data_IF_954308027287
#
_entry.id   IF_954308027287
#
_cell.length_a   1.000
_cell.length_b   1.000
_cell.length_c   1.000
_cell.angle_alpha   90.00
_cell.angle_beta   90.00
_cell.angle_gamma   90.00
#
_symmetry.space_group_name_H-M   'P 1'
#
loop_
_entity.id
_entity.type
_entity.pdbx_description
1 polymer ?
#
# COMPACT_ATOMS: atom_id res chain seq x y z
N UNK A 1 -39.04 64.52 -42.94
CA UNK A 1 -38.61 62.36 -43.09
C UNK A 1 -37.51 62.21 -42.73
N UNK A 2 -36.24 63.25 -42.87
CA UNK A 2 -34.70 62.42 -42.91
C UNK A 2 -34.58 62.51 -40.92
N UNK A 3 -35.20 63.36 -40.03
CA UNK A 3 -34.83 62.93 -38.98
C UNK A 3 -35.68 62.02 -38.26
N UNK A 4 -36.87 61.56 -38.42
CA UNK A 4 -36.79 60.61 -38.17
C UNK A 4 -36.48 59.16 -38.48
N UNK A 5 -36.13 58.84 -39.54
CA UNK A 5 -35.22 57.83 -39.59
C UNK A 5 -33.87 57.15 -39.03
N UNK A 6 -33.35 58.68 -39.02
CA UNK A 6 -31.67 58.30 -38.48
C UNK A 6 -32.25 58.08 -36.55
N UNK A 7 -33.00 58.84 -35.81
CA UNK A 7 -33.70 58.53 -34.51
C UNK A 7 -34.24 56.69 -34.46
N UNK A 8 -34.92 56.54 -35.69
CA UNK A 8 -35.49 54.72 -35.37
C UNK A 8 -34.21 53.99 -35.58
N UNK A 9 -33.23 54.80 -36.68
CA UNK A 9 -32.03 53.52 -36.61
C UNK A 9 -31.22 53.57 -34.95
N UNK A 10 -30.95 54.56 -34.81
CA UNK A 10 -30.05 54.73 -33.55
C UNK A 10 -31.04 54.20 -32.89
N UNK A 11 -31.91 53.93 -32.14
CA UNK A 11 -32.41 53.58 -31.10
C UNK A 11 -32.98 52.10 -31.80
N UNK A 12 -32.79 51.65 -32.54
CA UNK A 12 -33.11 50.08 -32.86
C UNK A 12 -31.27 49.72 -33.10
N UNK A 13 -30.12 50.40 -32.91
CA UNK A 13 -28.84 50.00 -32.94
C UNK A 13 -28.76 49.43 -31.21
N UNK A 14 -28.96 51.09 -30.49
CA UNK A 14 -29.35 50.80 -29.34
C UNK A 14 -29.92 50.17 -28.56
N UNK A 15 -30.91 49.40 -28.74
CA UNK A 15 -31.77 48.38 -28.64
C UNK A 15 -31.29 47.06 -28.88
N UNK A 16 -30.60 46.48 -30.14
CA UNK A 16 -30.31 45.46 -30.93
C UNK A 16 -28.44 45.44 -29.53
N UNK A 17 -27.81 46.76 -29.52
CA UNK A 17 -26.63 46.45 -28.38
C UNK A 17 -26.72 46.07 -27.14
N UNK A 18 -27.96 46.87 -26.94
CA UNK A 18 -28.79 46.10 -25.30
C UNK A 18 -29.23 45.13 -25.53
N UNK A 19 -29.69 44.49 -26.68
CA UNK A 19 -30.05 43.08 -26.07
C UNK A 19 -28.98 41.69 -26.90
N UNK A 20 -28.26 42.37 -27.34
CA UNK A 20 -26.71 41.95 -27.18
C UNK A 20 -25.78 41.80 -25.71
N UNK A 21 -25.78 43.01 -24.88
CA UNK A 21 -25.62 42.95 -23.83
C UNK A 21 -26.24 42.28 -23.31
N UNK A 22 -27.31 41.93 -23.15
CA UNK A 22 -28.48 40.65 -22.39
C UNK A 22 -28.32 39.51 -22.63
N UNK A 23 -27.49 39.10 -23.64
CA UNK A 23 -27.09 37.84 -24.20
C UNK A 23 -25.30 37.50 -24.19
N UNK A 24 -25.45 37.74 -23.02
CA UNK A 24 -24.11 36.81 -22.42
C UNK A 24 -23.62 36.93 -20.95
N UNK A 25 -24.76 36.28 -20.15
CA UNK A 25 -25.09 35.66 -18.74
C UNK A 25 -25.58 34.52 -18.46
N UNK A 26 -25.91 33.85 -18.91
CA UNK A 26 -26.42 32.45 -18.36
C UNK A 26 -25.20 31.30 -18.93
N UNK A 27 -23.68 31.71 -18.26
CA UNK A 27 -22.91 30.95 -18.44
C UNK A 27 -23.57 29.39 -18.07
N UNK A 28 -23.79 28.09 -19.31
CA UNK A 28 -24.65 26.98 -18.75
C UNK A 28 -24.18 26.05 -18.05
N UNK A 29 -22.62 26.48 -17.14
CA UNK A 29 -21.59 25.80 -16.40
C UNK A 29 -21.99 25.86 -14.89
N UNK A 30 -21.95 24.98 -13.91
CA UNK A 30 -21.69 25.32 -12.63
C UNK A 30 -20.75 23.98 -12.48
N UNK A 31 -20.05 24.70 -11.11
CA UNK A 31 -19.58 23.58 -10.33
C UNK A 31 -20.03 22.54 -9.59
N UNK A 32 -19.47 21.43 -10.06
CA UNK A 32 -19.57 20.11 -9.02
C UNK A 32 -19.83 20.35 -7.36
N UNK A 33 -20.89 20.05 -6.91
CA UNK A 33 -20.53 20.14 -4.92
C UNK A 33 -19.70 18.71 -4.89
N UNK A 34 -18.68 19.25 -3.80
CA UNK A 34 -17.61 18.45 -3.42
C UNK A 34 -17.41 18.79 -1.94
N UNK A 35 -16.50 17.76 -0.90
CA UNK A 35 -16.26 17.71 -0.64
C UNK A 35 -14.44 17.15 0.02
N UNK A 36 -13.81 17.44 0.68
CA UNK A 36 -12.50 17.02 0.93
C UNK A 36 -13.21 15.75 1.71
N UNK A 37 -12.00 14.11 1.63
CA UNK A 37 -11.75 13.24 2.37
C UNK A 37 -10.67 13.18 3.16
N UNK A 38 -9.88 14.18 3.21
CA UNK A 38 -8.36 14.29 3.58
C UNK A 38 -7.38 13.58 2.55
N UNK A 39 -6.19 13.82 2.62
CA UNK A 39 -4.77 13.59 1.77
C UNK A 39 -4.72 12.29 1.32
N UNK A 40 -5.45 11.06 1.99
CA UNK A 40 -4.85 10.01 2.06
C UNK A 40 -3.72 9.58 2.90
N UNK A 41 -3.91 8.15 3.02
CA UNK A 41 -3.09 7.51 3.87
C UNK A 41 -2.66 6.57 2.90
N UNK A 42 -1.13 5.93 3.37
CA UNK A 42 -0.14 5.00 2.72
C UNK A 42 -0.67 3.59 2.66
N UNK A 43 -1.07 3.00 1.82
CA UNK A 43 -1.22 1.24 1.81
C UNK A 43 -0.72 0.64 3.12
N UNK A 44 -1.42 0.18 3.97
CA UNK A 44 -0.81 -0.66 5.59
C UNK A 44 -0.55 -1.28 6.09
N UNK A 45 -1.76 -2.27 5.49
CA UNK A 45 -2.64 -3.19 5.79
C UNK A 45 -3.10 -4.59 5.39
N UNK A 46 -3.08 -5.74 5.92
CA UNK A 46 -3.29 -6.86 4.71
C UNK A 46 -4.81 -7.25 5.55
N UNK A 47 -5.29 -8.12 4.55
CA UNK A 47 -6.72 -9.00 5.08
C UNK A 47 -6.10 -9.77 6.24
N UNK A 48 -8.01 -9.98 6.69
CA UNK A 48 -7.95 -11.05 8.02
C UNK A 48 -7.18 -12.24 7.61
N UNK A 49 -6.15 -12.81 9.02
CA UNK A 49 -5.74 -14.12 8.22
C UNK A 49 -4.42 -14.25 7.98
N UNK A 50 -3.81 -12.51 7.77
CA UNK A 50 -2.36 -12.83 6.99
C UNK A 50 -1.29 -11.54 7.91
N UNK A 51 -0.52 -11.93 7.70
CA UNK A 51 0.81 -11.28 7.86
C UNK A 51 1.65 -10.71 7.03
N UNK A 52 1.96 -9.68 7.77
CA UNK A 52 2.46 -8.51 7.43
C UNK A 52 4.10 -8.51 7.39
N UNK A 53 4.97 -8.78 6.17
CA UNK A 53 6.27 -9.10 6.41
C UNK A 53 7.30 -8.08 5.35
N UNK A 54 8.38 -7.48 5.70
CA UNK A 54 8.48 -6.08 4.56
C UNK A 54 7.58 -5.59 3.63
N UNK A 55 6.33 -5.20 3.79
CA UNK A 55 5.28 -4.56 3.19
C UNK A 55 4.72 -5.57 2.07
N UNK A 56 4.26 -6.38 2.59
CA UNK A 56 3.39 -7.55 1.68
C UNK A 56 3.09 -8.54 2.86
N UNK A 57 2.29 -8.95 2.25
CA UNK A 57 0.87 -9.81 3.21
C UNK A 57 1.23 -11.32 2.73
N UNK A 58 1.25 -11.91 4.02
CA UNK A 58 1.65 -13.36 3.67
C UNK A 58 0.19 -14.19 4.17
N UNK A 59 -0.20 -15.22 4.02
CA UNK A 59 -0.98 -16.27 4.77
C UNK A 59 -0.25 -16.48 5.76
N UNK A 60 -0.60 -16.70 6.88
CA UNK A 60 -0.38 -17.33 8.33
C UNK A 60 0.22 -19.13 8.12
N UNK A 61 0.91 -18.87 8.98
CA UNK A 61 1.58 -20.29 8.90
C UNK A 61 0.95 -21.36 9.88
N UNK A 62 0.96 -22.36 10.13
CA UNK A 62 0.24 -23.53 10.40
C UNK A 62 1.33 -23.60 11.77
N UNK A 63 0.48 -24.14 13.02
CA UNK A 63 0.66 -23.93 14.34
C UNK A 63 2.74 -24.80 14.67
N UNK A 64 3.26 -24.14 15.27
CA UNK A 64 4.59 -24.37 15.34
C UNK A 64 5.19 -23.82 14.84
N UNK A 65 5.62 -23.01 13.42
CA UNK A 65 6.06 -22.55 12.43
C UNK A 65 5.75 -20.69 12.41
N UNK A 66 6.62 -20.71 12.18
CA UNK A 66 6.43 -18.52 12.07
C UNK A 66 7.46 -18.28 10.70
N UNK A 67 6.17 -17.01 10.29
CA UNK A 67 6.62 -16.83 8.63
C UNK A 67 8.02 -15.70 8.96
N UNK A 68 8.72 -16.14 7.86
CA UNK A 68 9.84 -14.89 7.32
C UNK A 68 9.25 -15.02 6.17
N UNK A 69 8.84 -13.90 5.29
CA UNK A 69 8.59 -13.36 4.31
C UNK A 69 7.62 -14.33 3.31
N UNK A 70 8.01 -15.00 2.26
CA UNK A 70 7.59 -15.95 2.10
C UNK A 70 7.79 -17.74 2.23
N UNK A 71 8.50 -17.93 3.47
CA UNK A 71 9.01 -19.08 4.06
C UNK A 71 8.11 -19.17 5.21
N UNK A 72 7.68 -20.57 6.03
CA UNK A 72 7.01 -20.33 7.28
C UNK A 72 8.37 -21.62 8.09
N UNK A 73 8.84 -21.58 8.75
CA UNK A 73 9.84 -22.48 9.03
C UNK A 73 9.65 -22.80 10.59
N UNK A 74 10.09 -23.73 10.65
CA UNK A 74 9.65 -24.43 12.28
C UNK A 74 10.53 -23.72 13.05
N UNK A 75 9.68 -23.70 14.04
CA UNK A 75 10.38 -23.41 15.94
C UNK A 75 11.37 -23.98 16.24
N UNK A 76 12.95 -23.55 17.22
CA UNK A 76 13.57 -24.21 17.24
C UNK A 76 13.04 -24.41 18.71
N UNK A 77 13.43 -25.86 19.46
CA UNK A 77 12.89 -26.09 20.72
C UNK A 77 14.03 -25.61 21.89
N UNK A 78 13.33 -25.09 22.77
CA UNK A 78 13.90 -24.55 24.09
C UNK A 78 15.02 -25.70 24.51
N UNK A 79 16.21 -24.61 24.49
CA UNK A 79 17.78 -25.08 24.80
C UNK A 79 18.47 -25.47 23.51
N UNK A 80 17.99 -24.89 22.42
CA UNK A 80 18.91 -25.27 21.18
C UNK A 80 18.79 -23.41 20.62
N UNK A 81 20.35 -22.88 19.95
CA UNK A 81 20.45 -21.73 19.41
C UNK A 81 20.10 -21.82 17.94
N UNK A 82 19.07 -21.10 17.65
CA UNK A 82 18.80 -20.74 16.49
C UNK A 82 19.21 -19.68 15.45
N UNK A 83 19.75 -20.15 14.40
CA UNK A 83 21.43 -19.63 13.24
C UNK A 83 20.22 -19.63 11.96
N UNK A 84 19.12 -19.74 11.78
CA UNK A 84 17.80 -19.18 10.55
C UNK A 84 17.64 -20.80 10.27
N UNK A 85 18.22 -20.98 9.38
CA UNK A 85 18.04 -22.56 9.08
C UNK A 85 17.78 -23.62 9.11
N UNK A 86 18.25 -23.54 10.87
CA UNK A 86 18.66 -24.64 11.60
C UNK A 86 18.77 -24.31 12.94
N UNK A 87 18.86 -25.18 13.76
CA UNK A 87 18.77 -24.81 15.12
C UNK A 87 19.95 -26.01 15.68
N UNK A 88 21.05 -25.05 16.70
CA UNK A 88 22.42 -25.48 17.07
C UNK A 88 21.99 -26.53 18.36
N UNK A 89 22.28 -28.05 18.26
CA UNK A 89 22.21 -28.60 19.54
C UNK A 89 22.30 -27.77 20.78
N UNK A 90 22.25 -28.28 21.75
CA UNK A 90 23.00 -27.79 22.86
C UNK A 90 24.57 -28.82 23.27
N UNK A 91 25.20 -28.58 24.01
CA UNK A 91 26.49 -28.89 24.23
C UNK A 91 26.65 -30.29 24.32
N UNK A 92 27.06 -31.40 23.15
CA UNK A 92 27.17 -32.15 23.25
C UNK A 92 28.92 -32.96 24.71
N UNK A 93 28.99 -34.16 25.60
CA UNK A 93 29.73 -33.94 26.39
C UNK A 93 30.40 -35.96 25.77
N UNK A 94 31.53 -35.72 26.68
CA UNK A 94 32.43 -36.87 26.30
C UNK A 94 31.71 -37.75 27.18
N UNK A 95 31.70 -39.10 27.15
CA UNK A 95 31.27 -40.19 28.10
C UNK A 95 32.08 -41.37 28.34
N UNK A 96 33.34 -40.73 28.47
CA UNK A 96 34.83 -41.45 28.83
C UNK A 96 35.48 -42.49 27.36
N UNK A 97 36.17 -43.03 27.73
CA UNK A 97 36.71 -43.88 26.86
C UNK A 97 36.06 -45.58 26.65
N UNK A 98 35.60 -45.80 27.75
CA UNK A 98 34.76 -47.57 27.79
C UNK A 98 35.65 -48.44 28.42
N UNK A 99 35.33 -49.37 29.15
CA UNK A 99 35.52 -50.10 30.03
C UNK A 99 35.28 -51.56 28.67
N UNK A 100 36.28 -52.92 29.44
CA UNK A 100 36.28 -53.94 28.67
C UNK A 100 35.17 -54.56 29.40
N UNK A 101 34.59 -54.56 30.59
CA UNK A 101 33.42 -55.65 30.81
C UNK A 101 32.20 -54.53 31.76
N UNK A 102 31.09 -55.03 31.63
CA UNK A 102 30.00 -54.20 32.22
C UNK A 102 30.17 -54.31 33.39
N UNK A 103 30.50 -54.88 34.41
CA UNK A 103 30.41 -54.74 36.08
C UNK A 103 31.73 -53.66 36.09
N UNK A 104 33.41 -53.28 35.28
CA UNK A 104 33.67 -52.41 35.83
C UNK A 104 33.36 -51.13 35.12
N UNK A 105 32.76 -51.09 34.10
CA UNK A 105 31.44 -49.69 33.89
C UNK A 105 31.04 -49.22 35.09
N UNK A 106 29.73 -50.39 35.45
CA UNK A 106 28.93 -49.90 36.08
C UNK A 106 29.35 -49.53 37.63
N UNK A 107 30.57 -50.21 38.11
CA UNK A 107 31.24 -49.81 39.40
C UNK A 107 32.33 -48.43 39.05
N UNK A 108 32.84 -47.88 38.16
CA UNK A 108 33.46 -47.18 38.15
C UNK A 108 32.92 -45.72 37.83
N UNK A 109 31.58 -45.78 37.08
CA UNK A 109 30.73 -44.92 36.49
C UNK A 109 29.42 -44.57 37.53
N UNK A 110 29.40 -45.76 38.08
CA UNK A 110 28.04 -45.34 39.38
C UNK A 110 26.52 -45.43 38.34
N UNK A 111 26.66 -45.64 37.34
CA UNK A 111 25.60 -45.39 36.57
C UNK A 111 25.64 -46.96 35.54
N UNK A 112 24.34 -46.95 35.42
CA UNK A 112 23.76 -48.65 34.46
C UNK A 112 24.91 -47.89 33.11
N UNK A 113 25.59 -49.28 32.36
CA UNK A 113 26.15 -48.87 30.98
C UNK A 113 25.80 -49.95 30.04
N UNK A 114 26.06 -49.68 28.60
CA UNK A 114 25.60 -50.09 27.37
C UNK A 114 26.71 -50.68 26.85
N UNK A 115 26.48 -51.55 25.78
CA UNK A 115 27.67 -52.11 25.26
C UNK A 115 27.74 -51.30 23.68
N UNK A 116 29.07 -51.02 23.49
CA UNK A 116 29.01 -49.91 22.07
C UNK A 116 30.62 -50.63 21.34
N UNK A 117 30.10 -51.34 20.39
CA UNK A 117 31.05 -52.32 19.48
C UNK A 117 31.78 -53.62 20.83
N UNK A 118 33.04 -53.28 21.14
CA UNK A 118 33.74 -54.05 21.67
C UNK A 118 34.12 -54.27 23.27
N UNK A 119 33.42 -52.74 24.04
CA UNK A 119 33.77 -51.88 25.02
C UNK A 119 32.53 -51.09 25.64
N UNK A 120 32.21 -50.91 26.78
CA UNK A 120 30.99 -51.02 27.81
C UNK A 120 31.35 -48.92 28.31
N UNK A 121 30.07 -48.76 27.99
CA UNK A 121 29.95 -47.03 28.62
C UNK A 121 29.15 -46.98 29.29
N UNK A 122 28.87 -45.62 30.18
CA UNK A 122 27.66 -45.38 30.58
C UNK A 122 26.72 -44.49 29.93
N UNK A 123 25.31 -45.23 30.31
CA UNK A 123 24.31 -44.65 29.04
C UNK A 123 24.69 -42.82 29.36
N UNK A 124 23.69 -42.16 28.06
CA UNK A 124 23.94 -41.13 28.17
C UNK A 124 22.62 -40.44 29.17
N UNK A 125 22.96 -39.41 29.49
CA UNK A 125 21.98 -38.26 30.50
C UNK A 125 20.91 -38.24 29.72
N UNK A 126 19.46 -37.96 30.46
CA UNK A 126 18.42 -37.60 29.65
C UNK A 126 17.96 -36.90 28.59
N UNK A 127 17.43 -37.11 27.58
CA UNK A 127 17.98 -36.56 26.51
C UNK A 127 18.76 -36.51 25.40
N UNK A 128 19.74 -37.43 25.54
CA UNK A 128 20.77 -37.75 24.96
C UNK A 128 21.18 -38.85 24.33
N UNK A 129 21.47 -39.17 23.41
CA UNK A 129 22.11 -40.72 22.96
C UNK A 129 23.30 -40.63 22.36
N UNK A 130 23.96 -42.10 22.28
CA UNK A 130 25.37 -42.19 22.21
C UNK A 130 25.83 -41.91 20.60
N UNK A 131 26.15 -40.51 20.08
CA UNK A 131 26.64 -40.45 18.65
C UNK A 131 28.46 -41.07 18.50
N UNK A 132 28.05 -42.05 18.14
CA UNK A 132 29.12 -42.36 17.93
C UNK A 132 29.70 -43.48 19.67
N UNK A 133 30.77 -44.08 20.01
CA UNK A 133 31.46 -44.86 20.63
C UNK A 133 30.95 -43.79 22.16
N UNK A 134 31.59 -42.68 21.98
CA UNK A 134 32.14 -42.03 23.22
C UNK A 134 31.75 -40.64 23.66
N UNK A 135 30.56 -39.68 22.14
CA UNK A 135 30.30 -39.02 22.63
C UNK A 135 28.74 -38.79 22.95
N UNK A 136 27.81 -38.51 23.89
CA UNK A 136 26.27 -37.98 23.87
C UNK A 136 25.92 -36.71 23.29
N UNK A 137 25.25 -36.61 22.55
CA UNK A 137 24.51 -35.35 21.42
C UNK A 137 23.01 -35.75 22.09
N UNK A 138 22.65 -34.70 22.31
CA UNK A 138 21.26 -34.36 21.85
C UNK A 138 20.27 -34.47 20.86
N UNK A 139 18.94 -35.38 21.35
CA UNK A 139 18.02 -35.48 20.16
C UNK A 139 17.73 -34.17 19.14
N UNK A 140 17.15 -34.58 18.23
CA UNK A 140 16.75 -33.66 17.39
C UNK A 140 15.19 -34.02 17.72
N UNK A 141 14.07 -32.92 18.40
CA UNK A 141 12.49 -33.13 18.15
C UNK A 141 12.31 -33.09 17.22
N UNK A 142 10.70 -34.13 16.97
CA UNK A 142 9.33 -33.83 15.48
C UNK A 142 10.09 -32.56 14.69
N UNK A 143 10.06 -32.74 13.58
CA UNK A 143 10.03 -31.45 12.68
C UNK A 143 11.33 -30.94 12.52
N UNK A 144 12.60 -31.59 12.70
CA UNK A 144 13.37 -31.31 12.48
C UNK A 144 14.34 -32.19 12.14
N UNK A 145 14.97 -32.18 11.12
CA UNK A 145 16.32 -33.04 10.66
C UNK A 145 17.67 -33.52 11.34
N UNK A 146 17.66 -34.22 12.32
CA UNK A 146 19.12 -34.47 12.08
C UNK A 146 20.39 -34.08 11.33
N UNK A 147 20.94 -33.36 11.67
CA UNK A 147 22.74 -32.86 10.80
C UNK A 147 23.64 -33.09 11.86
N UNK A 148 23.65 -33.59 12.79
CA UNK A 148 24.56 -34.01 13.74
C UNK A 148 24.88 -33.28 14.79
N UNK A 149 25.75 -32.17 14.67
CA UNK A 149 25.71 -30.84 15.65
C UNK A 149 24.57 -29.99 15.45
N UNK A 150 23.67 -30.20 14.71
CA UNK A 150 22.76 -29.59 14.50
C UNK A 150 21.65 -29.96 13.59
N UNK A 151 20.31 -29.26 14.11
CA UNK A 151 19.14 -29.93 13.88
C UNK A 151 18.50 -28.58 12.63
N UNK A 152 18.34 -29.52 11.53
CA UNK A 152 18.02 -28.57 10.05
C UNK A 152 16.58 -28.36 10.27
N UNK A 153 15.75 -26.97 10.26
CA UNK A 153 14.42 -26.71 10.39
C UNK A 153 13.39 -27.31 9.30
N UNK A 154 12.52 -28.11 9.27
CA UNK A 154 11.42 -28.05 8.40
C UNK A 154 11.12 -26.89 7.83
N UNK A 155 10.73 -26.92 6.60
CA UNK A 155 9.75 -25.16 6.08
C UNK A 155 9.38 -25.75 4.68
N UNK A 156 8.15 -24.90 4.68
CA UNK A 156 7.40 -24.67 3.47
C UNK A 156 6.71 -23.10 2.97
N UNK A 157 6.80 -23.39 1.39
CA UNK A 157 6.07 -21.89 1.04
C UNK A 157 5.10 -21.67 1.25
N UNK A 158 4.22 -20.36 1.61
CA UNK A 158 3.14 -19.62 1.42
C UNK A 158 3.41 -18.40 0.79
N UNK A 159 3.67 -18.89 -0.49
CA UNK A 159 3.18 -17.48 -1.57
C UNK A 159 4.17 -16.61 -1.83
N UNK A 160 4.32 -16.42 -3.01
CA UNK A 160 4.88 -14.52 -3.05
C UNK A 160 4.83 -13.45 -2.12
N UNK A 161 3.40 -13.66 -1.65
CA UNK A 161 2.95 -12.53 -0.87
C UNK A 161 2.32 -11.15 -1.64
N UNK A 162 1.08 -10.45 -1.78
CA UNK A 162 0.25 -9.78 -2.09
C UNK A 162 0.91 -8.48 -1.73
N UNK A 163 0.50 -7.47 -2.24
CA UNK A 163 0.89 -6.05 -1.84
C UNK A 163 -0.03 -5.70 -0.48
N UNK A 164 0.46 -4.75 0.04
CA UNK A 164 -0.56 -4.24 1.06
C UNK A 164 -1.62 -3.44 0.58
N UNK A 165 -2.61 -3.67 1.09
CA UNK A 165 -4.45 -2.66 1.01
C UNK A 165 -4.39 -1.66 1.88
N UNK A 166 -5.79 -1.10 1.97
CA UNK A 166 -6.46 -0.61 2.74
C UNK A 166 -6.59 -0.87 4.52
N UNK A 167 -6.59 0.02 5.08
CA UNK A 167 -6.70 -0.25 6.57
C UNK A 167 -8.26 -0.64 6.38
N UNK A 168 -9.14 -0.91 7.29
CA UNK A 168 -10.34 -1.14 7.29
C UNK A 168 -11.34 0.10 7.27
N UNK A 169 -12.15 0.57 7.00
CA UNK A 169 -13.27 1.82 6.60
C UNK A 169 -12.32 2.65 5.58
N UNK A 170 -11.36 2.03 5.13
CA UNK A 170 -10.39 2.73 4.08
C UNK A 170 -10.90 2.54 2.38
N UNK A 171 -11.19 2.70 1.55
CA UNK A 171 -11.17 3.02 0.02
C UNK A 171 -9.68 3.06 -0.68
N UNK A 172 -9.19 2.54 -1.68
CA UNK A 172 -7.79 2.54 -2.11
C UNK A 172 -8.69 3.29 -3.55
N UNK A 173 -7.87 4.32 -3.82
CA UNK A 173 -7.49 4.80 -5.11
C UNK A 173 -6.30 5.92 -5.06
N UNK A 174 -5.80 5.25 -6.47
CA UNK A 174 -4.54 5.69 -7.05
C UNK A 174 -3.18 5.99 -6.33
N UNK A 175 -2.83 4.13 -5.40
CA UNK A 175 -1.67 4.23 -4.30
C UNK A 175 -1.62 4.62 -3.09
N UNK A 176 -3.02 5.38 -2.55
CA UNK A 176 -3.41 6.03 -1.53
C UNK A 176 -4.88 5.15 -0.97
N UNK A 177 -4.87 5.37 0.28
CA UNK A 177 -5.91 4.97 1.28
C UNK A 177 -7.29 6.54 1.33
N UNK A 178 -8.32 6.35 1.36
CA UNK A 178 -8.88 7.22 1.70
C UNK A 178 -10.13 6.91 2.28
N UNK A 179 -11.00 7.94 3.22
CA UNK A 179 -12.08 7.31 3.69
C UNK A 179 -13.36 7.71 2.66
N UNK A 180 -14.43 6.63 3.32
CA UNK A 180 -15.37 6.43 2.18
C UNK A 180 -15.91 7.57 2.03
N UNK A 181 -17.02 7.94 0.58
CA UNK A 181 -17.53 9.31 0.47
C UNK A 181 -18.76 9.10 1.10
N UNK A 182 -19.37 10.19 1.36
CA UNK A 182 -20.75 10.38 2.36
C UNK A 182 -21.72 10.43 1.06
N UNK A 183 -23.38 10.05 1.56
CA UNK A 183 -23.83 10.10 0.20
C UNK A 183 -23.95 9.03 -1.02
N UNK A 184 -24.58 9.96 -1.93
CA UNK A 184 -23.99 9.75 -3.51
C UNK A 184 -22.76 10.19 -3.69
N UNK A 185 -22.09 10.37 -3.36
CA UNK A 185 -20.46 11.50 -3.56
C UNK A 185 -19.73 10.21 -4.15
N UNK A 186 -19.27 10.53 -5.55
CA UNK A 186 -18.20 9.55 -6.19
C UNK A 186 -16.85 9.83 -5.41
N UNK A 187 -15.42 9.15 -5.04
CA UNK A 187 -14.40 9.98 -4.65
C UNK A 187 -13.43 9.29 -5.70
N UNK A 188 -12.97 10.89 -6.09
CA UNK A 188 -11.42 10.72 -6.68
C UNK A 188 -10.41 11.54 -6.03
N UNK A 189 -9.50 10.17 -5.56
CA UNK A 189 -8.58 11.05 -4.74
C UNK A 189 -8.75 12.02 -3.25
N UNK A 190 -8.26 12.92 -3.38
CA UNK A 190 -8.70 13.83 -1.86
C UNK A 190 -9.78 13.94 -2.12
N UNK A 191 -10.76 14.14 -2.87
CA UNK A 191 -12.12 14.54 -3.21
C UNK A 191 -13.48 13.86 -3.06
N UNK A 192 -14.78 14.11 -2.77
CA UNK A 192 -15.57 13.38 -2.72
C UNK A 192 -16.36 14.52 -3.69
N UNK A 193 -17.11 13.48 -5.68
CA UNK A 193 -17.70 14.77 -6.04
C UNK A 193 -18.65 14.22 -6.52
N UNK A 194 -19.92 14.85 -6.34
CA UNK A 194 -21.51 14.76 -6.24
C UNK A 194 -21.69 14.43 -8.00
N UNK A 195 -22.54 13.88 -8.27
CA UNK A 195 -23.18 13.73 -9.66
C UNK A 195 -23.82 14.99 -10.47
N UNK A 196 -23.41 15.29 -11.48
CA UNK A 196 -24.13 16.42 -12.36
C UNK A 196 -25.68 16.38 -12.35
N UNK A 197 -26.52 17.45 -12.53
CA UNK A 197 -27.68 17.82 -12.32
C UNK A 197 -28.17 16.68 -13.94
N UNK A 198 -29.39 16.36 -13.34
CA UNK A 198 -30.00 15.97 -15.28
C UNK A 198 -30.02 16.85 -16.32
N UNK A 199 -29.40 16.15 -17.32
CA UNK A 199 -29.29 17.26 -18.17
C UNK A 199 -27.94 17.77 -19.01
N UNK A 200 -26.86 18.15 -17.85
CA UNK A 200 -25.93 18.63 -17.51
C UNK A 200 -24.92 17.44 -18.33
N UNK A 201 -23.70 17.50 -18.83
CA UNK A 201 -22.58 17.07 -18.86
C UNK A 201 -21.28 17.04 -18.32
N UNK A 202 -20.94 15.78 -17.02
CA UNK A 202 -19.45 16.22 -16.48
C UNK A 202 -18.51 16.20 -17.12
N UNK A 203 -18.10 17.25 -17.17
CA UNK A 203 -15.85 17.83 -17.35
C UNK A 203 -15.74 17.92 -16.06
N UNK A 204 -15.08 17.00 -15.43
CA UNK A 204 -14.08 17.08 -14.59
C UNK A 204 -15.03 17.68 -13.14
N UNK A 205 -14.33 18.39 -12.95
CA UNK A 205 -14.91 19.64 -11.65
C UNK A 205 -15.92 20.47 -11.95
N UNK A 206 -16.45 20.47 -13.35
CA UNK A 206 -17.64 21.63 -13.82
C UNK A 206 -18.85 20.30 -14.52
N UNK A 207 -19.90 21.33 -14.44
CA UNK A 207 -21.34 20.11 -15.04
C UNK A 207 -21.34 21.61 -16.52
N UNK A 208 -21.42 21.27 -17.66
CA UNK A 208 -21.68 22.46 -18.47
C UNK A 208 -22.62 21.83 -19.50
N UNK A 209 -23.59 22.01 -20.56
CA UNK A 209 -24.44 21.90 -21.22
C UNK A 209 -24.08 20.47 -22.33
N UNK A 210 -23.21 20.65 -22.96
CA UNK A 210 -22.10 19.77 -23.53
C UNK A 210 -20.92 18.96 -24.07
N UNK A 211 -20.41 18.31 -24.57
CA UNK A 211 -19.32 17.52 -24.30
C UNK A 211 -18.16 18.46 -25.32
N UNK A 212 -19.31 19.13 -26.13
CA UNK A 212 -18.25 20.11 -26.98
C UNK A 212 -17.87 21.85 -25.80
N UNK A 213 -18.88 22.14 -25.29
CA UNK A 213 -18.86 22.96 -24.56
C UNK A 213 -17.30 22.40 -23.65
N UNK A 214 -17.07 21.59 -22.96
CA UNK A 214 -15.94 20.77 -22.26
C UNK A 214 -14.82 20.62 -22.56
N UNK A 215 -15.16 20.36 -24.03
CA UNK A 215 -13.66 20.74 -24.99
C UNK A 215 -13.29 21.82 -24.87
N UNK A 216 -13.94 23.43 -25.59
CA UNK A 216 -13.75 24.47 -25.67
C UNK A 216 -13.26 25.09 -24.36
N UNK A 217 -14.01 24.66 -23.02
CA UNK A 217 -13.48 25.00 -22.19
C UNK A 217 -11.96 24.72 -21.38
N UNK A 218 -12.02 22.75 -21.51
CA UNK A 218 -10.48 23.15 -21.22
C UNK A 218 -9.15 22.99 -22.19
N UNK A 219 -9.63 23.27 -23.48
CA UNK A 219 -8.84 24.02 -24.02
C UNK A 219 -8.24 25.36 -23.96
N UNK A 220 -9.23 26.25 -23.67
CA UNK A 220 -9.01 27.91 -23.11
C UNK A 220 -8.03 27.91 -22.12
N UNK A 221 -8.07 27.10 -21.21
CA UNK A 221 -7.75 27.03 -19.59
C UNK A 221 -6.18 26.78 -20.01
N UNK A 222 -5.73 25.31 -21.19
CA UNK A 222 -4.99 24.87 -21.39
C UNK A 222 -3.98 25.41 -22.56
N UNK A 223 -4.58 26.08 -23.31
CA UNK A 223 -3.92 27.09 -23.82
C UNK A 223 -3.39 28.36 -23.23
N UNK A 224 -4.46 28.76 -21.94
CA UNK A 224 -3.84 30.09 -21.43
C UNK A 224 -3.04 29.94 -20.47
N UNK A 225 -2.54 28.70 -19.83
CA UNK A 225 -1.66 28.37 -18.64
C UNK A 225 -0.21 27.43 -19.58
N UNK A 226 -0.15 27.08 -20.68
CA UNK A 226 0.30 26.71 -21.77
C UNK A 226 1.46 27.88 -22.01
N UNK A 227 0.87 29.35 -22.60
CA UNK A 227 1.03 30.23 -22.83
C UNK A 227 1.80 31.19 -21.88
N UNK A 228 1.27 30.94 -20.86
CA UNK A 228 2.03 31.45 -19.55
C UNK A 228 3.33 30.66 -19.01
N UNK A 229 3.24 29.58 -19.28
CA UNK A 229 4.42 28.60 -19.09
C UNK A 229 5.39 29.13 -19.77
N UNK A 230 4.96 28.82 -21.20
CA UNK A 230 6.94 29.29 -22.20
C UNK A 230 6.79 30.81 -22.02
N UNK A 231 6.09 31.48 -21.43
CA UNK A 231 6.71 32.95 -21.30
C UNK A 231 7.63 33.05 -19.87
N UNK A 232 7.15 32.15 -19.20
CA UNK A 232 8.42 32.27 -17.92
C UNK A 232 9.49 31.30 -18.40
N UNK A 233 9.20 30.17 -19.14
CA UNK A 233 10.57 29.69 -19.32
C UNK A 233 10.97 30.45 -20.44
N UNK A 234 10.87 31.33 -20.83
CA UNK A 234 11.64 32.61 -21.85
C UNK A 234 12.31 33.55 -21.17
N UNK A 235 11.51 34.30 -19.93
CA UNK A 235 12.37 35.20 -18.90
C UNK A 235 11.61 34.43 -17.68
N UNK A 236 12.00 34.15 -16.83
CA UNK A 236 12.01 34.00 -15.40
C UNK A 236 11.84 35.44 -14.61
N UNK A 237 13.21 36.43 -14.94
CA UNK A 237 12.05 37.48 -13.79
C UNK A 237 11.27 38.10 -14.07
N UNK A 238 10.00 38.12 -15.31
CA UNK A 238 8.94 38.72 -15.47
C UNK A 238 7.73 37.08 -15.00
N UNK A 239 8.09 36.24 -14.05
CA UNK A 239 7.44 35.32 -13.36
C UNK A 239 6.18 35.89 -13.09
N UNK A 240 6.20 36.96 -12.06
CA UNK A 240 4.96 37.39 -11.02
C UNK A 240 4.26 38.16 -12.04
N UNK A 241 4.72 38.82 -12.94
CA UNK A 241 3.88 39.53 -13.75
C UNK A 241 2.51 38.58 -15.01
N UNK A 242 3.51 37.63 -15.18
CA UNK A 242 2.64 36.62 -16.22
C UNK A 242 2.09 35.96 -15.70
N UNK A 243 2.03 35.93 -14.39
CA UNK A 243 1.02 35.08 -13.95
C UNK A 243 -0.15 35.72 -12.90
N UNK A 244 0.37 37.18 -12.83
CA UNK A 244 -0.75 38.06 -12.96
C UNK A 244 -1.75 38.28 -13.74
N UNK A 245 -0.97 38.44 -15.24
CA UNK A 245 -1.68 38.78 -15.74
C UNK A 245 -2.97 37.04 -16.38
N UNK A 246 -2.20 36.09 -16.01
CA UNK A 246 -3.06 34.67 -16.34
C UNK A 246 -3.97 34.73 -15.62
N UNK A 247 -3.57 35.03 -14.41
CA UNK A 247 -5.23 34.94 -13.32
C UNK A 247 -6.10 35.91 -13.41
N UNK A 248 -5.70 37.13 -14.43
CA UNK A 248 -6.49 37.98 -14.60
C UNK A 248 -7.63 37.29 -15.89
N UNK A 249 -6.99 36.48 -16.75
CA UNK A 249 -8.03 35.71 -18.15
C UNK A 249 -8.40 34.74 -18.10
N UNK A 250 -7.84 34.38 -16.59
CA UNK A 250 -8.20 32.57 -16.04
C UNK A 250 -9.55 32.96 -15.34
N UNK A 251 -9.93 34.38 -14.81
CA UNK A 251 -10.22 34.50 -13.41
C UNK A 251 -12.22 34.25 -14.04
N UNK A 252 -12.71 35.45 -15.17
CA UNK A 252 -14.06 34.44 -15.43
C UNK A 252 -14.46 33.46 -15.48
N UNK A 253 -13.66 32.44 -16.57
CA UNK A 253 -13.63 30.97 -16.23
C UNK A 253 -13.92 30.02 -14.78
N UNK A 254 -13.46 30.84 -14.18
CA UNK A 254 -13.45 30.40 -12.27
C UNK A 254 -14.44 30.58 -11.87
N UNK A 255 -15.30 31.86 -12.33
CA UNK A 255 -16.48 32.61 -12.01
C UNK A 255 -17.93 32.21 -12.35
N UNK A 256 -18.13 30.54 -11.78
CA UNK A 256 -19.16 29.70 -12.46
C UNK A 256 -20.05 29.68 -11.04
N UNK A 257 -21.21 29.58 -10.42
CA UNK A 257 -22.09 29.01 -9.63
C UNK A 257 -21.49 27.96 -9.06
N UNK A 258 -22.26 27.38 -7.92
CA UNK A 258 -22.36 25.57 -7.51
C UNK A 258 -23.45 25.15 -8.11
N UNK A 259 -23.60 23.81 -8.62
CA UNK A 259 -24.93 23.21 -9.14
C UNK A 259 -25.40 22.87 -7.89
N UNK A 260 -26.91 23.12 -7.84
CA UNK A 260 -27.66 22.49 -7.02
C UNK A 260 -27.47 20.65 -7.07
N UNK A 261 -27.70 20.47 -5.85
CA UNK A 261 -27.38 18.89 -5.71
C UNK A 261 -28.81 18.06 -6.45
N UNK A 262 -28.41 17.11 -7.08
CA UNK A 262 -28.82 15.95 -7.58
C UNK A 262 -29.98 15.11 -7.19
#
# INVERSE_FOLDING_TARGET
MKANFIVVVTTFILFCIFSAIVVADDDGGCWRPTYGRGVGKPISSCEDGQDQDAGLCYSQCDDGYYGVGPVCWHSCPSGFTDYGVGCSKPSSYWRGTGHFTQSACEESEGTRCEKYLLLWYPICSNGYYNAGCCICSSYCPEGLVDTGASCTKTSYGRGVGTPLGCAHDLVYDAGLCYPECQGNYNGVGPVCWDACPSGKFGCGALCLDSEAECVIEMLSIAQEVGLAVAEIASDPFDAPAVLAETIIKLAPDLIKPLCSES
#
